data_IF_655227170190
#
_entry.id   IF_655227170190
#
_cell.length_a   1.000
_cell.length_b   1.000
_cell.length_c   1.000
_cell.angle_alpha   90.00
_cell.angle_beta   90.00
_cell.angle_gamma   90.00
#
_symmetry.space_group_name_H-M   'P 1'
#
loop_
_entity.id
_entity.type
_entity.pdbx_description
1 polymer ?
#
# COMPACT_ATOMS: atom_id res chain seq x y z
N UNK A 1 -5.77 6.79 11.13
CA UNK A 1 -5.73 7.96 12.23
C UNK A 1 -6.76 8.26 12.86
N UNK A 2 -7.41 8.56 13.63
CA UNK A 2 -8.80 9.16 14.84
C UNK A 2 -8.06 10.99 14.44
N UNK A 3 -8.93 11.30 13.94
CA UNK A 3 -9.04 13.05 13.21
C UNK A 3 -8.96 13.72 14.81
N UNK A 4 -8.42 13.81 15.77
CA UNK A 4 -8.64 14.80 16.62
C UNK A 4 -8.17 16.26 17.02
N UNK A 5 -6.76 16.53 16.26
CA UNK A 5 -6.43 17.89 16.16
C UNK A 5 -5.56 17.82 14.69
N UNK A 6 -5.46 18.68 13.71
CA UNK A 6 -4.95 18.77 12.82
C UNK A 6 -3.01 18.40 12.96
N UNK A 7 -2.83 18.89 14.11
CA UNK A 7 -0.78 18.57 14.75
C UNK A 7 -0.64 17.30 14.80
N UNK A 8 -1.72 16.35 15.22
CA UNK A 8 -1.31 14.87 15.38
C UNK A 8 -1.36 14.07 14.54
N UNK A 9 -1.35 14.68 12.71
CA UNK A 9 -1.74 14.06 11.45
C UNK A 9 -0.31 13.71 11.15
N UNK A 10 0.25 12.25 10.95
CA UNK A 10 1.02 11.92 10.16
C UNK A 10 1.07 11.77 9.18
N UNK A 11 2.34 12.51 8.49
CA UNK A 11 2.30 12.70 6.72
C UNK A 11 2.23 11.27 6.21
N UNK A 12 1.93 11.07 5.06
CA UNK A 12 1.83 9.84 4.18
C UNK A 12 0.82 8.23 4.60
N UNK A 13 -0.03 9.06 5.64
CA UNK A 13 -0.79 8.24 6.48
C UNK A 13 -2.51 8.04 6.68
N UNK A 14 -2.72 6.96 6.15
CA UNK A 14 -4.45 7.30 5.91
C UNK A 14 -5.04 7.54 7.56
N UNK A 15 -6.07 8.52 7.38
CA UNK A 15 -6.85 9.25 8.35
C UNK A 15 -8.86 8.14 8.29
N UNK A 16 -8.61 7.45 7.10
CA UNK A 16 -9.78 6.35 7.23
C UNK A 16 -9.71 5.39 7.56
N UNK A 17 -10.03 4.20 6.90
CA UNK A 17 -9.03 2.60 6.76
C UNK A 17 -7.87 2.51 6.69
N UNK A 18 -6.95 1.77 7.07
CA UNK A 18 -5.73 1.24 7.13
C UNK A 18 -5.01 0.81 5.59
N UNK A 19 -3.90 1.64 5.58
CA UNK A 19 -3.76 0.93 3.84
C UNK A 19 -2.04 0.48 3.91
N UNK A 20 -1.71 -0.22 2.82
CA UNK A 20 -0.14 -0.71 3.11
C UNK A 20 0.75 0.71 2.99
N UNK A 21 1.63 0.25 3.75
CA UNK A 21 3.11 1.08 3.38
C UNK A 21 3.62 0.65 2.02
N UNK A 22 4.41 1.82 1.61
CA UNK A 22 4.98 2.01 0.30
C UNK A 22 5.49 0.59 0.32
N UNK A 23 6.49 -0.17 1.16
CA UNK A 23 7.12 -1.43 0.66
C UNK A 23 6.30 -2.60 0.70
N UNK A 24 5.35 -2.31 1.44
CA UNK A 24 4.33 -3.73 1.23
C UNK A 24 3.99 -3.89 -0.45
N UNK A 25 3.55 -2.38 -0.54
CA UNK A 25 2.85 -2.05 -1.98
C UNK A 25 3.97 -1.88 -3.17
N UNK A 26 5.00 -2.11 -3.32
CA UNK A 26 6.45 -2.67 -4.27
C UNK A 26 6.19 -4.09 -4.27
N UNK A 27 6.61 -4.50 -3.03
CA UNK A 27 6.41 -6.17 -2.70
C UNK A 27 4.75 -6.74 -3.85
N UNK A 28 4.14 -6.32 -3.52
CA UNK A 28 2.83 -6.18 -3.77
C UNK A 28 2.26 -6.58 -5.41
N UNK A 29 3.06 -5.37 -5.79
CA UNK A 29 2.90 -4.93 -7.25
C UNK A 29 3.98 -5.87 -7.74
N UNK A 30 4.87 -6.14 -7.45
CA UNK A 30 6.31 -6.82 -8.22
C UNK A 30 5.41 -8.62 -7.83
N UNK A 31 4.70 -8.77 -6.94
CA UNK A 31 4.42 -10.20 -6.96
C UNK A 31 3.42 -10.26 -8.11
N UNK A 32 2.27 -9.29 -8.01
CA UNK A 32 1.67 -9.57 -9.21
C UNK A 32 1.84 -9.47 -11.03
N UNK A 33 2.89 -8.74 -10.52
CA UNK A 33 3.66 -8.64 -11.83
C UNK A 33 4.30 -10.04 -12.45
N UNK A 34 5.17 -10.55 -11.23
CA UNK A 34 5.76 -11.83 -11.57
C UNK A 34 4.43 -12.93 -11.95
N UNK A 35 3.14 -13.21 -11.05
CA UNK A 35 2.22 -14.06 -11.41
C UNK A 35 1.29 -13.85 -12.96
N UNK A 36 1.48 -12.59 -13.60
CA UNK A 36 0.85 -11.73 -14.65
C UNK A 36 2.18 -12.71 -15.89
N UNK A 37 3.28 -12.91 -15.36
CA UNK A 37 4.77 -12.98 -16.93
C UNK A 37 4.58 -14.63 -16.70
N UNK A 38 4.23 -15.25 -15.45
CA UNK A 38 3.92 -16.47 -15.35
C UNK A 38 2.45 -17.50 -16.08
N UNK A 39 2.03 -16.15 -16.03
CA UNK A 39 0.80 -16.63 -16.75
C UNK A 39 0.74 -16.37 -18.26
N UNK A 40 1.35 -15.30 -18.97
CA UNK A 40 1.93 -15.48 -19.77
C UNK A 40 2.28 -16.12 -21.10
N UNK A 41 3.46 -16.70 -20.04
CA UNK A 41 4.12 -18.25 -20.48
C UNK A 41 3.94 -19.30 -20.52
N UNK A 42 2.61 -19.60 -20.36
CA UNK A 42 1.72 -20.63 -20.17
C UNK A 42 0.81 -20.68 -22.02
#
# INVERSE_FOLDING_TARGET
QTMKNKTDLIYGQSITDACLNWKDTEDCLESLSKAIEKRRLK
#
